data_IF_701040893266
#
_entry.id   IF_701040893266
#
_cell.length_a   1.000
_cell.length_b   1.000
_cell.length_c   1.000
_cell.angle_alpha   90.00
_cell.angle_beta   90.00
_cell.angle_gamma   90.00
#
_symmetry.space_group_name_H-M   'P 1'
#
loop_
_entity.id
_entity.type
_entity.pdbx_description
1 polymer ?
#
# COMPACT_ATOMS: atom_id res chain seq x y z
N UNK A 1 -16.84 24.79 19.80
CA UNK A 1 -17.09 23.11 19.06
C UNK A 1 -17.00 23.06 17.82
N UNK A 2 -16.20 22.82 17.31
CA UNK A 2 -15.53 22.40 16.02
C UNK A 2 -15.15 21.43 15.41
N UNK A 3 -16.01 20.51 14.69
CA UNK A 3 -16.44 19.21 14.17
C UNK A 3 -14.70 19.26 12.66
N UNK A 4 -13.78 18.50 13.25
CA UNK A 4 -13.01 18.15 11.86
C UNK A 4 -13.50 16.86 11.24
N UNK A 5 -14.39 17.50 10.41
CA UNK A 5 -14.59 16.44 9.19
C UNK A 5 -14.81 16.98 7.87
N UNK A 6 -13.61 17.49 7.53
CA UNK A 6 -13.71 17.91 6.03
C UNK A 6 -12.03 16.85 5.32
N UNK A 7 -12.84 15.39 5.14
CA UNK A 7 -13.24 14.59 3.69
C UNK A 7 -12.29 15.12 2.80
N UNK A 8 -11.26 13.42 3.17
CA UNK A 8 -10.67 12.94 1.97
C UNK A 8 -11.66 12.97 0.68
N UNK A 9 -12.46 13.41 0.44
CA UNK A 9 -12.72 13.40 -0.85
C UNK A 9 -12.10 13.31 -2.38
N UNK A 10 -10.84 14.16 -1.84
CA UNK A 10 -10.17 14.71 -3.33
C UNK A 10 -9.11 13.72 -3.62
N UNK A 11 -8.43 12.80 -2.80
CA UNK A 11 -7.74 11.41 -3.12
C UNK A 11 -8.32 10.83 -3.82
N UNK A 12 -9.63 10.89 -4.01
CA UNK A 12 -10.33 9.74 -5.76
C UNK A 12 -11.66 9.46 -6.03
N UNK A 13 -12.50 11.06 -5.57
CA UNK A 13 -13.33 11.25 -6.53
C UNK A 13 -13.33 12.33 -7.52
N UNK A 14 -12.36 12.23 -8.79
CA UNK A 14 -12.38 12.67 -9.94
C UNK A 14 -12.94 11.25 -11.09
N UNK A 15 -14.21 11.17 -10.59
CA UNK A 15 -14.93 10.39 -11.91
C UNK A 15 -14.03 9.20 -12.25
N UNK A 16 -14.33 7.84 -11.47
CA UNK A 16 -13.86 6.43 -11.58
C UNK A 16 -14.97 6.16 -13.24
N UNK A 17 -14.74 6.73 -14.25
CA UNK A 17 -15.37 6.02 -15.50
C UNK A 17 -14.42 4.65 -15.80
N UNK A 18 -15.12 3.69 -16.56
CA UNK A 18 -14.41 2.38 -16.91
C UNK A 18 -12.92 2.47 -17.71
N UNK A 19 -12.11 1.71 -17.27
CA UNK A 19 -10.95 1.58 -18.40
C UNK A 19 -10.57 0.46 -18.66
N UNK A 20 -11.38 -1.05 -19.11
CA UNK A 20 -10.38 -2.00 -19.22
C UNK A 20 -9.51 -1.90 -20.20
N UNK A 21 -7.92 -2.27 -19.40
CA UNK A 21 -6.87 -2.81 -20.75
C UNK A 21 -7.09 -3.83 -20.07
N UNK A 22 -7.76 -4.79 -21.26
CA UNK A 22 -7.23 -6.08 -21.33
C UNK A 22 -5.29 -6.35 -21.64
N UNK A 23 -4.45 -6.54 -20.64
CA UNK A 23 -3.30 -7.03 -21.41
C UNK A 23 -3.40 -8.37 -21.14
N UNK A 24 -3.46 -8.88 -22.55
CA UNK A 24 -3.43 -10.31 -23.37
C UNK A 24 -1.48 -10.88 -22.88
N UNK A 25 -0.95 -11.04 -22.73
CA UNK A 25 0.33 -11.72 -22.79
C UNK A 25 0.31 -13.37 -22.89
N UNK A 26 0.24 -13.27 -24.45
CA UNK A 26 0.03 -15.28 -24.80
C UNK A 26 1.81 -15.12 -24.94
N UNK A 27 2.47 -16.61 -24.16
CA UNK A 27 3.39 -16.97 -24.26
C UNK A 27 4.24 -17.32 -25.69
N UNK A 28 5.33 -17.58 -25.28
CA UNK A 28 6.46 -17.84 -26.15
C UNK A 28 7.23 -18.98 -25.13
N UNK A 29 6.43 -20.33 -25.39
CA UNK A 29 7.33 -21.73 -25.48
C UNK A 29 8.03 -21.91 -26.54
N UNK A 30 9.81 -21.89 -26.20
CA UNK A 30 10.57 -22.76 -26.81
C UNK A 30 10.90 -23.85 -25.75
N UNK A 31 11.30 -24.91 -26.49
CA UNK A 31 11.61 -25.98 -25.97
C UNK A 31 12.76 -26.21 -25.94
N UNK A 32 13.69 -26.63 -24.60
CA UNK A 32 15.09 -27.37 -24.55
C UNK A 32 14.73 -28.64 -23.68
N UNK A 33 14.84 -30.23 -23.87
CA UNK A 33 14.87 -31.22 -23.09
C UNK A 33 16.04 -31.46 -22.32
N UNK A 34 16.13 -32.60 -21.66
CA UNK A 34 16.27 -32.29 -20.49
C UNK A 34 17.97 -32.79 -19.95
N UNK A 35 18.22 -31.89 -18.84
CA UNK A 35 19.94 -31.95 -18.15
C UNK A 35 19.13 -32.55 -17.18
N UNK A 36 19.60 -33.61 -16.89
CA UNK A 36 19.62 -34.55 -15.49
C UNK A 36 21.13 -34.46 -14.98
N UNK A 37 21.26 -32.87 -14.42
CA UNK A 37 22.34 -33.15 -13.52
C UNK A 37 22.35 -33.51 -12.17
N UNK A 38 22.87 -35.02 -12.19
CA UNK A 38 22.72 -35.61 -10.69
C UNK A 38 23.60 -34.75 -9.69
N UNK A 39 23.04 -34.02 -8.87
CA UNK A 39 23.59 -33.30 -7.64
C UNK A 39 23.48 -34.43 -6.21
N UNK A 40 23.66 -35.54 -6.60
CA UNK A 40 24.16 -35.94 -5.75
C UNK A 40 24.85 -35.55 -4.29
N UNK A 41 24.78 -35.83 -3.41
CA UNK A 41 25.81 -35.30 -1.88
C UNK A 41 25.74 -33.58 -1.90
N UNK A 42 24.48 -32.84 -1.46
CA UNK A 42 24.91 -31.87 -0.59
C UNK A 42 23.26 -31.74 0.62
N UNK A 43 23.43 -32.22 1.92
CA UNK A 43 22.34 -32.42 2.53
C UNK A 43 21.43 -31.26 2.62
N UNK A 44 20.53 -31.39 1.79
CA UNK A 44 19.30 -30.30 1.13
C UNK A 44 18.25 -30.51 2.04
N UNK A 45 18.12 -30.09 3.42
CA UNK A 45 17.03 -30.10 3.84
C UNK A 45 15.78 -28.92 3.47
N UNK A 46 15.55 -29.17 1.85
CA UNK A 46 15.14 -28.36 1.19
C UNK A 46 13.29 -28.78 1.29
N UNK A 47 12.91 -29.56 2.07
CA UNK A 47 11.45 -29.72 1.83
C UNK A 47 10.08 -28.85 2.56
N UNK A 48 11.03 -27.86 3.71
CA UNK A 48 10.14 -27.37 4.67
C UNK A 48 9.40 -25.70 3.31
N UNK A 49 10.46 -25.00 3.06
CA UNK A 49 10.40 -23.95 1.83
C UNK A 49 9.47 -24.06 0.99
N UNK A 50 9.46 -25.09 0.22
CA UNK A 50 8.37 -25.08 -1.08
C UNK A 50 7.11 -25.44 -0.47
N UNK A 51 6.65 -26.28 0.15
CA UNK A 51 5.49 -26.50 0.96
C UNK A 51 4.83 -25.52 1.72
N UNK A 52 5.42 -24.79 2.54
CA UNK A 52 5.03 -23.26 2.67
C UNK A 52 4.48 -22.35 1.97
N UNK A 53 5.32 -22.73 0.65
CA UNK A 53 5.03 -21.25 -0.24
C UNK A 53 3.77 -21.48 -0.72
N UNK A 54 3.49 -23.28 -0.61
CA UNK A 54 1.73 -23.26 -1.17
C UNK A 54 0.72 -22.50 -1.01
N UNK A 55 0.47 -22.18 0.37
CA UNK A 55 -0.41 -22.18 1.32
C UNK A 55 -0.15 -20.35 1.19
N UNK A 56 0.66 -19.59 0.68
CA UNK A 56 1.20 -18.05 1.12
C UNK A 56 1.04 -17.24 -0.27
N UNK A 57 -0.30 -17.45 -0.56
CA UNK A 57 -0.48 -16.79 -2.14
C UNK A 57 -0.88 -15.20 -2.23
N UNK A 58 -1.88 -14.63 -0.73
CA UNK A 58 -2.32 -13.66 -0.99
C UNK A 58 -1.10 -12.74 -0.16
N UNK A 59 -0.87 -13.04 1.12
CA UNK A 59 -0.08 -12.04 1.81
C UNK A 59 1.43 -12.11 1.57
N UNK A 60 2.03 -12.51 0.75
CA UNK A 60 3.68 -12.10 -0.21
C UNK A 60 2.97 -10.78 -0.84
N UNK A 61 1.75 -11.14 -1.83
CA UNK A 61 1.17 -9.56 -3.35
C UNK A 61 0.88 -8.68 -2.21
N UNK A 62 0.18 -8.68 -0.82
CA UNK A 62 -0.35 -8.05 -0.37
C UNK A 62 0.78 -6.86 0.34
N UNK A 63 1.89 -7.96 1.03
CA UNK A 63 2.70 -7.15 1.41
C UNK A 63 3.93 -6.41 0.14
N UNK A 64 3.79 -7.05 -1.07
CA UNK A 64 4.50 -6.30 -2.23
C UNK A 64 3.20 -4.76 -2.54
N UNK A 65 1.95 -5.17 -2.96
CA UNK A 65 1.59 -3.55 -3.09
C UNK A 65 1.58 -2.95 -1.89
N UNK A 66 1.44 -3.14 -0.64
CA UNK A 66 1.40 -2.24 0.41
C UNK A 66 2.37 -1.00 0.60
N UNK A 67 3.81 -2.39 -0.13
CA UNK A 67 5.27 -1.46 -0.21
C UNK A 67 5.61 -0.20 -1.21
N UNK A 68 4.59 -0.92 -2.82
CA UNK A 68 5.04 0.08 -3.68
C UNK A 68 4.60 1.50 -2.95
N UNK A 69 2.55 0.91 -2.30
CA UNK A 69 2.48 2.38 -2.03
C UNK A 69 2.79 3.17 -1.42
N UNK A 70 3.54 2.60 -0.32
CA UNK A 70 4.31 3.84 1.19
C UNK A 70 5.70 4.06 0.08
N UNK A 71 6.07 3.53 -1.14
CA UNK A 71 6.76 4.04 -1.82
C UNK A 71 6.39 5.65 -2.47
N UNK A 72 5.00 4.98 -3.24
CA UNK A 72 4.78 6.32 -4.14
C UNK A 72 4.26 7.17 -3.06
N UNK A 73 3.48 7.46 -1.94
CA UNK A 73 3.05 8.06 -0.50
C UNK A 73 4.15 8.80 -0.12
N UNK A 74 4.88 8.15 0.11
CA UNK A 74 6.28 8.93 0.89
C UNK A 74 6.62 10.13 -0.26
N UNK A 75 7.14 9.39 -2.11
CA UNK A 75 7.51 10.63 -2.56
C UNK A 75 6.24 11.51 -2.77
N UNK A 76 5.59 11.90 -2.71
CA UNK A 76 4.64 12.37 -3.23
C UNK A 76 4.60 13.01 -1.91
N UNK A 77 4.61 13.03 -0.33
CA UNK A 77 5.24 13.90 0.80
C UNK A 77 6.13 14.52 0.93
N UNK A 78 7.08 14.41 0.18
CA UNK A 78 8.44 14.93 0.33
C UNK A 78 8.76 15.68 -0.86
N UNK A 79 7.58 15.50 -2.05
CA UNK A 79 7.51 16.42 -3.16
C UNK A 79 6.68 17.64 -3.09
N UNK A 80 5.19 17.50 -1.72
CA UNK A 80 4.38 18.31 -1.10
C UNK A 80 5.34 19.23 -0.25
N UNK A 81 6.39 18.35 0.63
CA UNK A 81 7.65 19.32 1.89
C UNK A 81 8.32 20.46 1.03
N UNK A 82 9.10 19.78 -0.60
CA UNK A 82 9.79 20.75 -1.16
C UNK A 82 8.93 21.39 -2.08
N UNK A 83 7.95 21.85 -2.11
CA UNK A 83 6.90 22.38 -3.19
C UNK A 83 6.66 23.46 -1.90
N UNK A 84 6.41 23.00 -0.62
CA UNK A 84 6.05 24.46 0.15
C UNK A 84 7.19 25.00 0.79
N UNK A 85 8.20 24.69 0.94
CA UNK A 85 10.04 24.99 1.39
C UNK A 85 10.10 26.08 0.29
N UNK A 86 10.05 25.31 -1.32
CA UNK A 86 10.24 26.35 -2.47
C UNK A 86 9.29 27.82 -2.51
N UNK A 87 7.86 27.66 -2.13
CA UNK A 87 7.02 28.40 -2.20
C UNK A 87 7.17 29.22 -1.22
N UNK A 88 7.88 29.28 0.22
CA UNK A 88 8.32 29.81 0.99
C UNK A 88 9.38 30.97 1.24
N UNK A 89 10.30 30.77 -0.07
CA UNK A 89 11.43 31.21 -0.56
C UNK A 89 11.17 32.18 -1.49
N UNK A 90 10.14 32.00 -2.05
CA UNK A 90 9.53 33.40 -3.78
C UNK A 90 9.71 34.67 -3.04
N UNK A 91 9.86 35.35 -3.71
CA UNK A 91 9.58 36.81 -3.71
C UNK A 91 8.64 37.00 -3.54
N UNK A 92 7.74 37.49 -2.53
CA UNK A 92 5.71 37.96 -2.49
C UNK A 92 6.29 38.83 -2.77
N UNK A 93 5.17 39.67 -3.80
CA UNK A 93 5.33 41.56 -4.10
C UNK A 93 5.00 42.35 -2.61
N UNK A 94 5.59 42.56 -2.02
CA UNK A 94 5.68 43.66 -0.93
C UNK A 94 4.16 44.43 -1.19
N UNK A 95 3.38 43.66 0.00
CA UNK A 95 2.07 44.59 0.43
C UNK A 95 1.77 46.03 0.77
N UNK A 96 3.26 46.61 0.87
CA UNK A 96 3.73 48.05 1.68
C UNK A 96 4.85 48.62 0.70
N UNK A 97 5.00 48.73 -0.35
CA UNK A 97 5.45 49.89 -1.41
C UNK A 97 5.11 51.36 -0.70
N UNK A 98 5.26 51.70 0.79
CA UNK A 98 5.55 52.78 1.09
C UNK A 98 6.29 53.87 -0.24
N UNK A 99 5.89 54.57 -1.07
CA UNK A 99 6.53 55.73 -2.21
C UNK A 99 7.46 56.88 -1.11
N UNK A 100 8.08 56.42 -0.82
CA UNK A 100 9.49 57.54 -0.10
C UNK A 100 10.59 57.45 -1.27
N UNK A 101 10.50 58.50 -2.28
CA UNK A 101 11.86 58.97 -2.39
C UNK A 101 12.13 58.39 -4.32
N UNK A 102 12.66 59.78 -5.06
CA UNK A 102 12.86 59.54 -6.26
C UNK A 102 14.55 59.44 -6.12
N UNK A 103 14.90 57.84 -6.10
CA UNK A 103 16.35 57.10 -6.56
C UNK A 103 15.91 56.06 -7.69
N UNK A 104 16.73 56.77 -8.52
CA UNK A 104 16.64 55.56 -10.20
C UNK A 104 16.02 53.99 -9.58
N UNK A 105 14.99 53.38 -9.86
CA UNK A 105 14.74 52.40 -10.19
C UNK A 105 14.92 52.18 -12.03
N UNK A 106 16.18 51.09 -12.12
CA UNK A 106 16.38 51.03 -13.42
C UNK A 106 15.13 50.14 -13.96
N UNK A 107 14.81 50.58 -15.14
CA UNK A 107 13.65 50.04 -15.48
C UNK A 107 13.73 48.69 -16.38
N UNK A 108 14.42 47.74 -16.11
CA UNK A 108 15.01 46.62 -16.87
C UNK A 108 15.22 45.09 -16.00
N UNK A 109 13.12 44.55 -15.57
CA UNK A 109 12.88 43.30 -15.68
C UNK A 109 11.67 43.70 -15.57
N UNK A 110 10.74 42.55 -16.81
CA UNK A 110 9.34 42.89 -16.63
C UNK A 110 8.69 42.18 -15.88
N UNK A 111 8.01 42.68 -14.79
CA UNK A 111 6.97 42.31 -13.52
C UNK A 111 6.65 40.93 -14.52
N UNK A 112 7.34 39.89 -13.84
CA UNK A 112 6.65 38.07 -14.76
C UNK A 112 5.56 37.90 -14.11
N UNK A 113 5.03 37.40 -14.86
CA UNK A 113 3.83 36.23 -13.64
C UNK A 113 4.62 35.39 -12.68
N UNK A 114 4.41 35.74 -11.65
CA UNK A 114 5.27 35.66 -10.00
C UNK A 114 4.79 34.07 -10.04
N UNK A 115 3.03 34.36 -10.01
CA UNK A 115 2.30 33.00 -10.21
C UNK A 115 2.61 31.93 -11.29
N UNK A 116 3.39 32.01 -12.37
CA UNK A 116 3.92 31.51 -13.41
C UNK A 116 5.12 30.87 -12.27
N UNK A 117 6.02 31.21 -11.99
CA UNK A 117 6.67 30.42 -11.23
C UNK A 117 6.25 29.40 -10.21
N UNK A 118 5.17 29.73 -9.42
CA UNK A 118 3.90 29.12 -8.28
C UNK A 118 3.78 27.83 -9.30
N UNK A 119 3.57 28.30 -10.86
CA UNK A 119 2.97 26.56 -11.54
C UNK A 119 3.94 25.75 -12.13
N UNK A 120 5.05 26.59 -12.53
CA UNK A 120 6.40 26.35 -13.04
C UNK A 120 7.30 25.05 -12.24
N UNK A 121 7.23 25.74 -10.53
CA UNK A 121 7.55 24.67 -9.13
C UNK A 121 7.46 23.61 -9.06
N UNK A 122 5.49 23.79 -8.79
CA UNK A 122 3.86 22.56 -8.96
C UNK A 122 4.55 21.89 -9.84
N UNK A 123 4.55 21.98 -11.21
CA UNK A 123 5.56 21.02 -11.82
C UNK A 123 6.49 20.00 -11.30
N UNK A 124 7.82 20.73 -11.69
CA UNK A 124 9.18 20.42 -11.17
C UNK A 124 9.33 19.31 -9.70
N UNK A 125 7.48 19.75 -9.11
CA UNK A 125 7.95 19.32 -7.93
C UNK A 125 6.82 18.05 -7.63
N UNK A 126 5.11 18.28 -7.47
CA UNK A 126 4.55 17.73 -6.87
C UNK A 126 3.78 16.56 -8.46
N UNK A 127 4.03 17.16 -9.27
CA UNK A 127 3.58 16.35 -10.71
C UNK A 127 4.77 15.46 -11.36
N UNK A 128 5.74 15.76 -10.80
CA UNK A 128 7.30 15.24 -11.55
C UNK A 128 7.71 14.37 -10.66
N UNK A 129 6.96 13.74 -9.96
CA UNK A 129 6.84 12.19 -9.03
C UNK A 129 6.90 11.01 -10.09
N UNK A 130 7.83 10.15 -10.37
CA UNK A 130 8.08 8.97 -11.29
C UNK A 130 6.94 8.78 -11.35
N UNK A 131 5.86 8.33 -10.50
CA UNK A 131 4.41 7.94 -11.22
C UNK A 131 3.31 8.71 -11.50
N UNK A 132 3.97 9.98 -11.91
CA UNK A 132 2.50 11.13 -12.08
C UNK A 132 1.73 10.18 -13.46
N UNK A 133 2.46 10.80 -14.10
CA UNK A 133 2.15 10.60 -15.72
C UNK A 133 1.52 9.10 -16.01
N UNK A 134 1.94 8.01 -15.23
CA UNK A 134 1.36 7.08 -15.29
C UNK A 134 0.04 6.81 -14.80
N UNK A 135 -0.54 7.26 -13.26
CA UNK A 135 -1.40 7.42 -12.68
C UNK A 135 -2.41 8.32 -12.78
N UNK A 136 -2.32 8.97 -12.85
CA UNK A 136 -2.84 10.59 -12.63
C UNK A 136 -2.92 11.29 -13.93
N UNK A 137 -1.83 11.58 -14.99
CA UNK A 137 -1.80 12.53 -16.12
C UNK A 137 -2.68 13.39 -16.48
N UNK A 138 -3.24 13.70 -15.36
CA UNK A 138 -3.69 15.12 -14.72
C UNK A 138 -3.31 16.55 -15.29
N UNK A 139 -4.19 17.38 -15.75
CA UNK A 139 -3.67 18.61 -16.19
C UNK A 139 -3.41 19.38 -14.73
N UNK A 140 -2.62 20.62 -14.84
CA UNK A 140 -2.18 21.36 -13.50
C UNK A 140 -3.02 21.61 -13.07
N UNK A 141 -4.23 22.90 -13.31
CA UNK A 141 -5.41 22.66 -12.63
C UNK A 141 -5.94 21.92 -12.48
N UNK A 142 -6.51 20.81 -12.73
CA UNK A 142 -7.21 19.71 -12.10
C UNK A 142 -6.62 19.18 -11.02
N UNK A 143 -5.38 18.66 -10.71
CA UNK A 143 -4.41 18.07 -9.52
C UNK A 143 -4.44 19.47 -8.45
N UNK A 144 -3.60 20.84 -8.73
CA UNK A 144 -3.66 21.40 -8.22
C UNK A 144 -5.19 22.33 -7.13
N UNK A 145 -6.63 21.73 -8.10
CA UNK A 145 -7.66 21.89 -7.36
C UNK A 145 -8.03 21.16 -6.50
N UNK A 146 -7.56 19.44 -7.02
CA UNK A 146 -7.85 18.40 -5.54
C UNK A 146 -6.97 18.53 -4.66
N UNK A 147 -5.98 18.74 -4.66
CA UNK A 147 -4.77 19.02 -3.79
C UNK A 147 -4.81 19.95 -2.67
N UNK A 148 -4.92 21.15 -3.47
CA UNK A 148 -4.89 22.58 -2.81
C UNK A 148 -6.15 23.24 -2.39
N UNK A 149 -7.39 22.80 -3.41
CA UNK A 149 -8.21 23.31 -3.15
C UNK A 149 -8.76 24.30 -4.43
N UNK A 150 -10.04 24.75 -4.66
CA UNK A 150 -10.75 25.26 -5.91
C UNK A 150 -10.03 26.57 -5.78
N UNK A 151 -10.27 27.49 -4.47
CA UNK A 151 -9.85 28.62 -4.14
C UNK A 151 -8.59 29.16 -4.61
N UNK A 152 -7.17 28.41 -3.93
CA UNK A 152 -5.89 28.52 -4.21
C UNK A 152 -5.59 28.25 -5.35
N UNK A 153 -6.24 27.06 -6.58
CA UNK A 153 -6.49 27.23 -7.85
C UNK A 153 -6.67 28.23 -8.99
N UNK A 154 -7.74 28.88 -8.12
CA UNK A 154 -8.27 29.50 -9.08
C UNK A 154 -7.32 30.72 -8.77
N UNK A 155 -6.76 31.58 -7.40
CA UNK A 155 -6.26 32.27 -7.71
C UNK A 155 -4.84 31.95 -7.89
N UNK A 156 -4.20 30.77 -8.34
CA UNK A 156 -2.39 30.82 -8.89
C UNK A 156 -2.92 31.12 -10.37
N UNK A 157 -4.02 30.85 -11.03
CA UNK A 157 -4.50 30.58 -12.64
C UNK A 157 -4.95 31.78 -13.01
N UNK A 158 -5.76 32.73 -12.07
CA UNK A 158 -6.00 34.05 -12.65
C UNK A 158 -5.35 35.31 -12.37
N UNK A 159 -4.58 35.27 -11.42
CA UNK A 159 -3.71 36.66 -10.65
C UNK A 159 -2.13 36.33 -11.68
N UNK A 160 -1.23 37.69 -11.51
CA UNK A 160 -0.23 37.03 -12.54
C UNK A 160 0.58 37.59 -11.43
N UNK A 161 0.56 37.88 -9.79
CA UNK A 161 1.16 38.74 -8.81
C UNK A 161 0.97 37.78 -7.48
N UNK A 162 2.03 37.16 -7.03
CA UNK A 162 2.34 36.62 -5.69
C UNK A 162 2.20 37.19 -4.88
N UNK A 163 0.88 37.44 -4.48
CA UNK A 163 0.90 38.16 -2.63
C UNK A 163 1.23 37.78 -1.92
N UNK A 164 1.83 37.92 -0.44
CA UNK A 164 2.24 37.26 0.50
C UNK A 164 0.84 36.60 1.10
N UNK A 165 -0.46 36.60 0.99
CA UNK A 165 -0.96 36.12 1.83
C UNK A 165 -1.29 34.66 0.93
N UNK A 166 -1.32 35.02 -0.44
CA UNK A 166 -1.23 33.69 -1.35
C UNK A 166 -0.18 32.88 -1.25
N UNK A 167 1.53 33.34 -0.98
CA UNK A 167 2.09 32.67 -0.80
C UNK A 167 2.37 31.58 0.78
N UNK A 168 1.91 32.00 2.06
CA UNK A 168 1.57 31.90 2.96
C UNK A 168 0.29 30.63 3.19
N UNK A 169 -0.68 30.97 2.29
CA UNK A 169 -1.76 30.16 2.05
C UNK A 169 -1.44 28.61 1.37
N UNK A 170 -0.56 29.12 0.13
CA UNK A 170 -0.21 28.15 -0.53
C UNK A 170 0.96 27.09 0.21
N UNK A 171 1.77 27.37 0.78
CA UNK A 171 2.49 26.49 1.64
C UNK A 171 1.69 26.25 3.17
N UNK A 172 0.93 26.61 3.42
CA UNK A 172 0.04 25.69 4.48
C UNK A 172 -0.73 24.67 3.79
N UNK A 173 -1.46 25.09 2.90
CA UNK A 173 -2.09 23.86 2.18
C UNK A 173 -1.04 22.91 1.68
N UNK A 174 0.07 22.97 1.11
CA UNK A 174 0.94 22.19 1.23
C UNK A 174 1.21 21.52 2.05
N UNK A 175 2.21 22.19 3.12
CA UNK A 175 2.23 21.13 4.24
C UNK A 175 0.72 20.49 4.65
N UNK A 176 -0.13 20.69 4.79
CA UNK A 176 -1.55 19.90 5.21
C UNK A 176 -1.43 18.87 4.03
N UNK A 177 -1.18 19.10 2.88
CA UNK A 177 -1.01 17.73 1.88
C UNK A 177 0.33 16.88 2.55
N UNK A 178 1.13 17.35 2.55
CA UNK A 178 2.33 16.52 3.33
C UNK A 178 1.82 15.54 4.31
N UNK A 179 1.15 16.43 5.54
CA UNK A 179 0.79 15.96 6.62
C UNK A 179 -0.24 14.66 6.66
N UNK A 180 -1.56 14.79 5.59
CA UNK A 180 -2.57 13.95 5.12
C UNK A 180 -1.46 12.24 4.74
N UNK A 181 -0.36 12.68 3.88
CA UNK A 181 0.41 11.77 3.33
C UNK A 181 1.27 11.10 4.76
N UNK A 182 1.98 11.81 5.57
CA UNK A 182 2.47 11.03 6.47
C UNK A 182 1.03 9.93 7.78
N UNK A 183 0.15 10.47 7.37
CA UNK A 183 -0.80 9.89 8.28
C UNK A 183 -1.17 8.62 7.59
N UNK A 184 -1.51 8.62 6.42
CA UNK A 184 -1.35 7.54 5.34
C UNK A 184 -0.43 6.58 5.84
N UNK A 185 0.94 7.03 5.59
CA UNK A 185 2.11 6.28 5.49
C UNK A 185 1.86 5.71 6.83
N UNK A 186 1.49 5.89 7.82
CA UNK A 186 1.59 5.49 9.03
C UNK A 186 0.56 4.29 9.25
N UNK A 187 -0.68 4.31 8.54
CA UNK A 187 -2.01 3.19 8.32
C UNK A 187 -0.86 2.40 7.70
N UNK A 188 -0.33 2.54 6.28
CA UNK A 188 0.10 1.31 5.73
C UNK A 188 1.47 0.91 6.01
N UNK A 189 2.24 1.62 7.44
CA UNK A 189 2.95 0.67 7.61
C UNK A 189 2.80 0.06 8.67
N UNK A 190 1.65 0.80 9.65
CA UNK A 190 0.68 -0.34 10.66
C UNK A 190 0.23 -1.97 9.71
N UNK A 191 -0.09 -1.61 8.60
CA UNK A 191 -0.95 -2.65 7.76
C UNK A 191 0.61 -3.56 7.56
N UNK A 192 1.70 -3.41 6.81
CA UNK A 192 2.65 -4.01 6.72
C UNK A 192 3.52 -5.05 7.52
N UNK A 193 3.55 -3.86 9.20
CA UNK A 193 3.98 -4.80 10.31
C UNK A 193 2.78 -6.17 10.27
N UNK A 194 1.42 -5.60 10.13
CA UNK A 194 0.57 -6.64 10.60
C UNK A 194 0.43 -7.86 9.71
N UNK A 195 0.38 -7.86 8.12
CA UNK A 195 0.87 -8.96 7.29
C UNK A 195 2.07 -9.55 7.44
N UNK A 196 2.91 -9.00 7.92
CA UNK A 196 4.55 -9.87 7.85
C UNK A 196 4.32 -10.82 9.36
N UNK A 197 3.47 -10.45 10.50
CA UNK A 197 3.31 -11.30 11.36
C UNK A 197 2.86 -12.23 10.99
N UNK A 198 1.56 -12.13 10.30
CA UNK A 198 0.26 -13.10 10.12
C UNK A 198 1.21 -13.78 8.83
N UNK A 199 2.09 -13.76 8.12
CA UNK A 199 2.92 -14.37 7.19
C UNK A 199 3.51 -15.58 7.94
N UNK A 200 4.45 -15.08 8.96
CA UNK A 200 5.28 -15.98 9.97
C UNK A 200 4.04 -16.70 10.60
N UNK A 201 3.24 -16.12 11.63
CA UNK A 201 2.40 -17.10 12.30
C UNK A 201 2.16 -17.89 10.93
N UNK A 202 1.37 -17.96 9.75
CA UNK A 202 1.18 -18.88 8.82
C UNK A 202 2.33 -20.06 8.57
N UNK A 203 3.55 -19.01 7.89
CA UNK A 203 4.54 -20.24 7.87
C UNK A 203 4.75 -20.96 9.25
N UNK A 204 4.40 -20.97 10.24
CA UNK A 204 4.80 -21.72 10.92
C UNK A 204 3.88 -22.68 11.28
N UNK A 205 2.72 -22.21 10.93
CA UNK A 205 1.49 -23.39 11.33
C UNK A 205 1.33 -24.31 9.88
N UNK A 206 1.84 -23.27 8.74
CA UNK A 206 1.72 -24.21 7.31
C UNK A 206 3.02 -25.77 7.85
N UNK A 207 4.59 -25.30 8.27
CA UNK A 207 5.50 -26.10 8.52
C UNK A 207 4.83 -27.34 9.44
N UNK A 208 3.88 -26.59 10.64
CA UNK A 208 3.66 -28.00 11.06
C UNK A 208 2.65 -28.46 10.84
N UNK A 209 1.81 -28.43 10.10
CA UNK A 209 0.54 -29.35 9.33
C UNK A 209 1.37 -30.34 8.44
N UNK A 210 3.01 -29.23 8.02
CA UNK A 210 3.31 -30.39 6.87
C UNK A 210 4.45 -31.86 7.19
N UNK A 211 5.13 -31.24 8.29
CA UNK A 211 5.12 -32.48 9.31
C UNK A 211 4.52 -33.35 10.07
N UNK A 212 2.98 -33.16 9.88
CA UNK A 212 2.36 -34.11 10.18
C UNK A 212 2.37 -35.17 9.38
N UNK A 213 2.28 -34.28 8.08
CA UNK A 213 1.07 -35.01 7.00
C UNK A 213 2.38 -35.73 6.03
N UNK A 214 3.88 -35.17 6.68
CA UNK A 214 4.71 -36.05 5.88
C UNK A 214 5.40 -37.19 7.14
N UNK A 215 4.38 -37.73 8.19
CA UNK A 215 4.80 -38.62 9.23
C UNK A 215 4.49 -39.31 8.67
N UNK A 216 5.35 -40.90 8.77
CA UNK A 216 5.03 -42.24 8.70
C UNK A 216 3.55 -42.87 9.67
N UNK A 217 2.87 -41.94 9.69
CA UNK A 217 1.68 -42.57 10.09
C UNK A 217 1.56 -44.28 10.53
N UNK A 218 1.49 -44.74 10.08
CA UNK A 218 1.25 -46.29 9.94
C UNK A 218 2.43 -46.89 10.77
N UNK A 219 3.57 -46.71 11.21
CA UNK A 219 4.82 -47.07 11.49
C UNK A 219 4.82 -46.62 12.97
N UNK A 220 3.73 -45.33 13.54
CA UNK A 220 3.86 -44.83 14.93
C UNK A 220 3.12 -45.60 15.89
N UNK A 221 3.61 -45.87 17.20
CA UNK A 221 2.81 -46.25 18.39
C UNK A 221 1.59 -45.33 18.44
N UNK A 222 0.48 -45.58 18.97
CA UNK A 222 -0.98 -44.88 19.32
C UNK A 222 -0.06 -43.19 20.08
N UNK A 223 0.94 -43.39 20.90
CA UNK A 223 1.23 -41.89 21.28
C UNK A 223 1.85 -40.96 20.39
N UNK A 224 2.24 -41.40 19.36
CA UNK A 224 2.38 -40.68 18.10
C UNK A 224 1.36 -40.09 16.85
N UNK A 225 0.07 -40.64 17.19
CA UNK A 225 -1.06 -40.76 16.75
C UNK A 225 -1.92 -38.90 17.58
N UNK A 226 -1.61 -39.39 18.70
CA UNK A 226 -2.03 -38.17 20.07
C UNK A 226 -1.38 -37.46 19.40
N UNK A 227 0.16 -37.33 19.68
CA UNK A 227 0.53 -36.14 19.58
C UNK A 227 0.60 -35.31 18.00
N UNK A 228 0.09 -35.96 17.11
CA UNK A 228 0.17 -35.43 15.92
C UNK A 228 -1.45 -35.11 15.75
N UNK A 229 -2.12 -35.50 16.43
CA UNK A 229 -3.50 -34.74 16.68
C UNK A 229 -3.46 -33.57 17.32
N UNK A 230 -2.81 -33.72 18.69
CA UNK A 230 -2.54 -32.05 19.40
C UNK A 230 -1.92 -31.03 18.29
N UNK A 231 -0.82 -31.49 17.75
CA UNK A 231 -0.06 -30.22 16.68
C UNK A 231 -1.07 -30.09 15.53
N UNK A 232 -2.14 -30.96 14.69
CA UNK A 232 -3.23 -30.44 13.99
C UNK A 232 -4.17 -29.28 14.88
N UNK A 233 -4.88 -29.88 16.07
CA UNK A 233 -6.00 -28.88 16.91
C UNK A 233 -5.29 -27.32 16.85
N UNK A 234 -3.61 -27.54 17.51
CA UNK A 234 -3.23 -26.26 17.61
C UNK A 234 -2.90 -25.11 16.51
N UNK A 235 -2.49 -26.35 15.13
CA UNK A 235 -2.97 -25.19 14.30
C UNK A 235 -3.47 -24.77 13.78
N UNK A 236 -4.68 -25.45 13.93
CA UNK A 236 -6.59 -24.76 13.59
C UNK A 236 -6.66 -23.63 14.41
N UNK A 237 -6.43 -23.72 15.88
CA UNK A 237 -6.75 -22.63 16.63
C UNK A 237 -6.28 -21.49 16.10
N UNK A 238 -4.85 -21.44 15.68
CA UNK A 238 -3.74 -20.51 15.02
C UNK A 238 -4.61 -19.85 14.23
N UNK A 239 -5.03 -20.64 13.19
CA UNK A 239 -5.45 -20.23 12.21
C UNK A 239 -6.76 -19.57 12.05
N UNK A 240 -7.44 -19.92 12.97
CA UNK A 240 -8.85 -19.04 13.37
C UNK A 240 -8.79 -18.32 14.56
N UNK A 241 -7.58 -18.00 15.64
CA UNK A 241 -7.14 -16.94 16.06
C UNK A 241 -6.86 -15.61 14.78
N UNK A 242 -5.85 -16.61 13.97
CA UNK A 242 -5.69 -15.39 13.04
C UNK A 242 -7.17 -14.61 11.97
N UNK A 243 -8.01 -15.20 12.06
CA UNK A 243 -8.52 -14.99 11.17
C UNK A 243 -9.84 -13.76 11.97
N UNK A 244 -10.17 -14.39 13.10
CA UNK A 244 -10.79 -13.79 14.05
C UNK A 244 -10.28 -12.17 14.45
N UNK A 245 -8.80 -12.36 14.90
CA UNK A 245 -8.01 -11.23 14.76
C UNK A 245 -8.37 -10.31 13.97
N UNK A 246 -7.94 -10.80 12.10
CA UNK A 246 -8.26 -9.49 11.45
C UNK A 246 -9.40 -9.10 11.25
N UNK A 247 -10.73 -10.10 11.61
CA UNK A 247 -12.35 -9.99 11.12
C UNK A 247 -12.24 -8.57 12.81
N UNK A 248 -11.80 -8.63 13.75
CA UNK A 248 -11.93 -7.61 14.51
C UNK A 248 -11.49 -6.24 14.00
N UNK A 249 -10.35 -6.44 13.36
CA UNK A 249 -9.60 -4.94 12.91
C UNK A 249 -10.51 -4.33 11.99
N UNK A 250 -11.48 -5.26 11.18
CA UNK A 250 -12.31 -4.72 10.25
C UNK A 250 -13.26 -3.81 10.58
N UNK A 251 -14.04 -4.64 11.68
CA UNK A 251 -15.32 -4.17 12.69
C UNK A 251 -15.05 -2.71 12.50
N UNK A 252 -13.87 -2.49 13.35
CA UNK A 252 -13.55 -1.39 14.15
C UNK A 252 -12.88 -0.06 13.34
N UNK A 253 -13.21 -0.32 12.11
CA UNK A 253 -12.34 0.51 11.14
C UNK A 253 -13.64 1.46 10.56
N UNK A 254 -13.65 2.68 10.76
CA UNK A 254 -14.39 3.61 9.87
C UNK A 254 -13.26 4.79 9.31
N UNK A 255 -12.74 4.19 8.05
CA UNK A 255 -11.84 5.06 7.37
C UNK A 255 -12.85 6.46 6.84
N UNK A 256 -12.88 7.56 6.83
CA UNK A 256 -13.52 9.13 6.48
C UNK A 256 -13.60 8.76 4.94
N UNK A 257 -14.56 8.49 3.99
CA UNK A 257 -14.41 8.11 3.03
C UNK A 257 -15.20 7.22 2.25
N UNK A 258 -16.05 6.24 3.10
CA UNK A 258 -16.35 4.60 2.86
C UNK A 258 -15.94 3.54 2.43
N UNK A 259 -14.77 3.81 2.19
CA UNK A 259 -13.82 2.75 1.96
C UNK A 259 -12.81 2.42 2.97
N UNK A 260 -12.58 1.49 3.72
CA UNK A 260 -11.21 1.17 4.28
C UNK A 260 -10.00 1.03 3.95
N UNK A 261 -8.85 1.15 4.52
CA UNK A 261 -7.58 0.95 4.06
C UNK A 261 -7.30 -0.45 3.08
N UNK A 262 -7.92 -1.14 3.37
CA UNK A 262 -7.96 -2.48 2.96
C UNK A 262 -8.49 -2.68 1.60
N UNK A 263 -9.89 -2.07 1.24
CA UNK A 263 -10.51 -1.89 -0.04
C UNK A 263 -9.69 -0.74 -0.81
N UNK A 264 -9.44 0.03 -0.20
CA UNK A 264 -8.14 0.81 -1.09
C UNK A 264 -6.92 0.28 -1.17
N UNK A 265 -6.27 -0.46 -0.21
CA UNK A 265 -4.65 -1.13 -0.77
C UNK A 265 -4.54 -2.08 -1.72
N UNK A 266 -5.84 -3.04 -1.67
CA UNK A 266 -5.82 -4.22 -2.27
C UNK A 266 -7.15 -4.42 -3.78
N UNK A 267 -7.60 -3.07 -3.82
CA UNK A 267 -8.24 -2.63 -4.91
C UNK A 267 -7.72 -2.85 -6.61
N UNK A 268 -6.47 -3.66 -6.60
CA UNK A 268 -5.68 -4.33 -7.86
C UNK A 268 -6.25 -5.84 -7.93
N UNK A 269 -6.52 -6.48 -6.69
CA UNK A 269 -6.93 -7.97 -6.59
C UNK A 269 -8.09 -8.22 -6.62
N UNK A 270 -8.35 -9.57 -6.82
CA UNK A 270 -10.06 -10.15 -6.97
C UNK A 270 -10.07 -10.41 -5.34
N UNK A 271 -9.17 -9.97 -4.15
CA UNK A 271 -9.63 -10.50 -2.78
C UNK A 271 -9.06 -9.05 -2.21
N UNK A 272 -9.63 -8.83 -0.93
CA UNK A 272 -9.50 -7.79 -0.18
C UNK A 272 -8.99 -8.28 1.45
N UNK A 273 -8.93 -9.03 1.59
CA UNK A 273 -8.47 -9.97 2.79
C UNK A 273 -7.34 -10.94 2.87
N UNK A 274 -6.55 -10.45 2.39
CA UNK A 274 -4.81 -11.44 1.79
C UNK A 274 -4.73 -12.66 3.49
N UNK A 275 -5.23 -12.07 4.77
CA UNK A 275 -4.41 -13.35 5.49
C UNK A 275 -5.57 -14.38 5.55
N UNK A 276 -7.13 -13.76 5.54
CA UNK A 276 -8.24 -14.65 6.06
C UNK A 276 -8.26 -15.62 4.76
N UNK A 277 -7.64 -15.37 3.56
CA UNK A 277 -7.66 -16.12 2.57
C UNK A 277 -6.83 -17.30 2.53
N UNK A 278 -5.56 -16.69 2.86
CA UNK A 278 -4.49 -17.86 3.25
C UNK A 278 -4.40 -18.52 4.47
N UNK A 279 -4.82 -17.74 5.62
CA UNK A 279 -5.25 -18.96 6.74
C UNK A 279 -6.42 -20.21 6.42
N UNK A 280 -7.43 -19.74 5.60
CA UNK A 280 -8.81 -20.34 5.01
C UNK A 280 -8.31 -21.64 4.45
N UNK A 281 -6.96 -21.08 3.40
CA UNK A 281 -6.05 -22.11 2.83
C UNK A 281 -5.55 -23.29 3.42
N UNK A 282 -4.95 -23.11 4.62
CA UNK A 282 -4.35 -24.10 6.20
C UNK A 282 -4.94 -24.23 6.09
N UNK A 283 -6.35 -24.32 6.37
CA UNK A 283 -7.58 -24.95 7.48
C UNK A 283 -8.06 -26.33 6.65
N UNK A 284 -8.21 -25.35 5.04
CA UNK A 284 -8.30 -26.87 4.17
C UNK A 284 -7.90 -28.29 4.16
N UNK A 285 -6.29 -27.93 4.26
CA UNK A 285 -5.46 -28.62 4.32
C UNK A 285 -5.24 -29.15 5.87
N UNK A 286 -5.09 -28.50 6.58
CA UNK A 286 -5.43 -29.70 8.20
C UNK A 286 -6.79 -30.17 8.04
N UNK A 287 -7.18 -30.04 7.41
CA UNK A 287 -9.26 -30.71 7.49
C UNK A 287 -8.61 -32.06 6.85
N UNK A 288 -7.83 -32.05 5.57
CA UNK A 288 -7.31 -33.09 4.74
C UNK A 288 -6.26 -33.86 5.63
N UNK A 289 -5.80 -33.44 6.46
CA UNK A 289 -4.27 -34.34 7.57
C UNK A 289 -5.57 -34.97 8.26
N UNK A 290 -6.26 -34.27 9.07
CA UNK A 290 -7.27 -34.79 9.99
C UNK A 290 -8.27 -35.98 9.68
N UNK A 291 -8.89 -36.10 8.39
CA UNK A 291 -9.51 -36.85 7.61
C UNK A 291 -8.56 -38.22 7.62
N UNK A 292 -7.20 -38.01 7.15
CA UNK A 292 -6.48 -39.25 7.43
C UNK A 292 -5.94 -40.21 8.45
N UNK A 293 -5.92 -38.87 9.87
CA UNK A 293 -5.45 -39.44 10.50
C UNK A 293 -7.04 -40.28 11.86
N UNK A 294 -8.14 -39.40 10.59
CA UNK A 294 -9.02 -40.70 11.72
C UNK A 294 -9.45 -41.62 10.65
N UNK A 295 -8.78 -41.89 9.69
CA UNK A 295 -9.15 -43.51 8.57
C UNK A 295 -7.88 -44.26 9.38
N UNK A 296 -7.08 -44.01 9.67
CA UNK A 296 -6.08 -44.82 10.47
C UNK A 296 -6.03 -44.91 11.45
N UNK A 297 -6.84 -44.20 12.64
CA UNK A 297 -6.90 -44.53 13.48
C UNK A 297 -8.17 -45.71 14.06
N UNK A 298 -9.58 -45.55 12.68
CA UNK A 298 -10.27 -46.53 12.55
C UNK A 298 -9.76 -47.99 11.99
N UNK A 299 -8.56 -47.65 11.28
CA UNK A 299 -8.57 -49.07 10.34
C UNK A 299 -7.77 -49.89 11.35
N UNK A 300 -6.70 -49.46 12.63
CA UNK A 300 -6.44 -50.00 13.90
C UNK A 300 -7.63 -50.44 14.97
N UNK A 301 -8.46 -50.15 14.75
CA UNK A 301 -9.66 -50.82 15.67
C UNK A 301 -9.71 -52.13 15.01
#
# INVERSE_FOLDING_TARGET
MVHPSLRWHNFRTGTLWSVAKTVAVTAVFIWAGPLLVSLSALGWNGVPVVAAVGYLTRIPEAIETAEREQRRVASERVAFERFATEVRELDAADAGATVQGPLLHDPAVPAGDSTATVRDLYRDTVMSVDHYEAEYDEPLETNLTAELGLDLATAVNTTDVLHPSLQQALAQASDTAAHKRADFESQIDSELRSLSAAEDRIREVAASVERVRSRDINQHPFDGLQEATEQIQTAEQTCESLIADRQAEYVDAPMAGGLTLQEYLYQPHEWTHPVIGDALGVINTIRDVEGRLLAIVVDQR
#
